data_IF_400660438291
#
_entry.id   IF_400660438291
#
_cell.length_a   1.000
_cell.length_b   1.000
_cell.length_c   1.000
_cell.angle_alpha   90.00
_cell.angle_beta   90.00
_cell.angle_gamma   90.00
#
_symmetry.space_group_name_H-M   'P 1'
#
loop_
_entity.id
_entity.type
_entity.pdbx_description
1 polymer ?
#
# COMPACT_ATOMS: atom_id res chain seq x y z
N UNK A 1 55.02 14.91 0.40
CA UNK A 1 54.25 13.36 0.85
C UNK A 1 53.71 13.79 1.95
N UNK A 2 53.08 14.22 2.80
CA UNK A 2 51.84 15.07 3.57
C UNK A 2 50.26 15.65 2.75
N UNK A 3 50.79 16.53 1.65
CA UNK A 3 49.78 16.90 0.91
C UNK A 3 48.69 16.25 -0.36
N UNK A 4 49.04 15.52 -0.71
CA UNK A 4 48.67 14.72 -1.15
C UNK A 4 47.22 13.24 0.03
N UNK A 5 48.03 12.85 0.84
CA UNK A 5 47.14 12.04 1.43
C UNK A 5 45.91 13.32 2.53
N UNK A 6 45.96 14.11 2.45
CA UNK A 6 44.94 14.75 3.01
C UNK A 6 44.28 15.15 2.01
N UNK A 7 44.48 15.31 0.34
CA UNK A 7 43.45 15.53 -0.64
C UNK A 7 42.97 14.18 -0.54
N UNK A 8 43.34 13.19 -0.91
CA UNK A 8 42.13 11.71 -0.98
C UNK A 8 41.20 11.58 0.64
N UNK A 9 41.57 12.01 1.64
CA UNK A 9 41.15 11.79 2.90
C UNK A 9 39.77 12.85 2.91
N UNK A 10 40.18 14.25 1.83
CA UNK A 10 38.70 14.96 1.45
C UNK A 10 37.80 14.51 0.42
N UNK A 11 38.59 14.28 -0.22
CA UNK A 11 37.70 13.56 -1.54
C UNK A 11 36.86 12.12 -1.31
N UNK A 12 37.42 11.15 -0.32
CA UNK A 12 36.60 10.58 -0.23
C UNK A 12 35.27 11.02 1.38
N UNK A 13 35.75 12.02 1.62
CA UNK A 13 35.12 12.58 2.75
C UNK A 13 33.62 13.37 2.25
N UNK A 14 33.78 14.42 1.00
CA UNK A 14 33.28 14.62 0.23
C UNK A 14 32.67 13.82 -0.44
N UNK A 15 33.23 12.43 -0.85
CA UNK A 15 32.20 11.33 -1.79
C UNK A 15 30.93 10.82 -0.78
N UNK A 16 32.11 10.65 0.38
CA UNK A 16 30.87 9.74 1.48
C UNK A 16 29.71 10.49 1.90
N UNK A 17 30.10 12.24 2.31
CA UNK A 17 28.91 12.98 2.06
C UNK A 17 27.89 13.41 1.29
N UNK A 18 28.38 13.34 -0.33
CA UNK A 18 27.39 13.09 -1.31
C UNK A 18 26.59 11.89 -1.25
N UNK A 19 27.68 11.15 -0.91
CA UNK A 19 26.42 9.60 -1.13
C UNK A 19 25.60 9.40 -0.11
N UNK A 20 25.58 10.46 0.99
CA UNK A 20 24.42 10.53 2.43
C UNK A 20 23.43 11.52 2.12
N UNK A 21 23.91 12.42 1.06
CA UNK A 21 22.77 13.22 0.50
C UNK A 21 22.35 12.77 -0.84
N UNK A 22 22.36 11.66 -1.69
CA UNK A 22 21.77 11.30 -2.85
C UNK A 22 19.98 10.93 -2.42
N UNK A 23 19.01 11.25 -2.63
CA UNK A 23 17.75 11.28 -2.88
C UNK A 23 17.20 9.48 -2.21
N UNK A 24 17.05 9.15 -1.60
CA UNK A 24 16.40 7.72 -1.25
C UNK A 24 15.92 7.02 -2.45
N UNK A 25 16.13 6.20 -3.51
CA UNK A 25 15.12 5.81 -4.69
C UNK A 25 13.88 5.35 -4.10
N UNK A 26 12.68 5.86 -5.04
CA UNK A 26 11.76 5.44 -4.56
C UNK A 26 11.46 3.33 -4.46
N UNK A 27 10.82 3.54 -2.94
CA UNK A 27 10.25 1.80 -3.54
C UNK A 27 9.20 0.85 -4.46
N UNK A 28 8.02 2.51 -5.36
CA UNK A 28 7.15 2.17 -5.61
C UNK A 28 7.58 3.76 -6.23
N UNK A 29 7.52 3.75 -8.34
CA UNK A 29 7.48 4.49 -8.76
C UNK A 29 6.49 4.54 -9.80
N UNK A 30 5.88 5.17 -9.88
CA UNK A 30 4.88 5.36 -11.43
C UNK A 30 4.96 6.87 -12.60
N UNK A 31 5.38 6.16 -13.58
CA UNK A 31 5.97 7.40 -14.30
C UNK A 31 5.23 7.67 -15.53
N UNK A 32 4.05 9.34 -15.47
CA UNK A 32 3.89 9.36 -16.98
C UNK A 32 2.75 8.31 -17.51
N UNK A 33 2.01 7.26 -16.57
CA UNK A 33 0.76 6.22 -16.39
C UNK A 33 -0.47 7.04 -16.89
N UNK A 34 -0.43 6.51 -18.37
CA UNK A 34 -1.87 6.43 -19.06
C UNK A 34 -2.69 5.09 -18.77
N UNK A 35 -4.22 5.41 -19.13
CA UNK A 35 -4.21 4.22 -18.91
C UNK A 35 -5.98 4.59 -19.88
N UNK A 36 -6.50 3.78 -21.08
CA UNK A 36 -7.42 4.09 -21.93
C UNK A 36 -7.72 2.77 -22.08
N UNK A 37 -9.35 2.74 -22.49
CA UNK A 37 -10.14 1.24 -22.62
C UNK A 37 -10.82 1.60 -24.07
N UNK A 38 -11.25 0.33 -25.17
CA UNK A 38 -11.45 0.63 -26.35
C UNK A 38 -13.16 0.79 -25.72
N UNK A 39 -14.19 1.42 -26.43
CA UNK A 39 -15.88 1.17 -26.26
C UNK A 39 -16.65 1.63 -27.58
N UNK A 40 -17.20 0.94 -27.59
CA UNK A 40 -18.20 0.83 -29.08
C UNK A 40 -18.21 2.38 -29.45
N UNK A 41 -18.13 3.49 -28.75
CA UNK A 41 -17.92 4.90 -29.26
C UNK A 41 -16.43 5.28 -29.85
N UNK A 42 -15.91 4.70 -29.64
CA UNK A 42 -14.20 4.93 -29.74
C UNK A 42 -12.99 4.58 -28.50
N UNK A 43 -12.46 5.45 -27.70
CA UNK A 43 -11.35 5.21 -26.28
C UNK A 43 -11.81 5.91 -25.40
N UNK A 44 -11.80 5.72 -24.27
CA UNK A 44 -12.57 6.40 -22.99
C UNK A 44 -11.15 6.49 -22.44
N UNK A 45 -10.40 7.44 -22.25
CA UNK A 45 -9.14 7.47 -20.85
C UNK A 45 -10.02 7.29 -19.82
N UNK A 46 -9.24 6.86 -18.66
CA UNK A 46 -9.81 6.53 -17.41
C UNK A 46 -8.33 7.26 -16.78
N UNK A 47 -7.45 7.01 -16.82
CA UNK A 47 -6.08 7.55 -16.36
C UNK A 47 -4.94 8.64 -16.84
N UNK A 48 -5.02 9.57 -16.84
CA UNK A 48 -3.86 10.43 -17.84
C UNK A 48 -2.89 11.16 -17.30
N UNK A 49 -1.62 10.91 -17.50
CA UNK A 49 -0.06 11.50 -16.68
C UNK A 49 0.00 11.04 -15.38
N UNK A 50 -0.34 9.70 -14.74
CA UNK A 50 -0.39 9.66 -13.63
C UNK A 50 1.15 9.32 -13.23
N UNK A 51 1.71 10.44 -12.07
CA UNK A 51 3.13 10.51 -11.39
C UNK A 51 3.21 10.33 -10.16
N UNK A 52 3.67 8.92 -9.30
CA UNK A 52 3.66 8.90 -8.10
C UNK A 52 5.16 8.66 -7.37
N UNK A 53 5.20 8.41 -6.23
CA UNK A 53 6.16 7.59 -5.78
C UNK A 53 6.00 7.21 -4.25
N UNK A 54 6.36 6.05 -3.68
CA UNK A 54 6.50 5.97 -2.38
C UNK A 54 8.11 5.43 -2.07
N UNK A 55 8.34 5.98 -1.32
CA UNK A 55 9.74 5.53 -0.15
C UNK A 55 9.45 4.24 0.57
N UNK A 56 10.91 3.30 1.45
CA UNK A 56 10.97 2.37 1.54
C UNK A 56 10.03 2.89 2.97
N UNK A 57 9.00 1.85 3.48
CA UNK A 57 8.52 2.30 4.76
C UNK A 57 7.24 3.01 5.16
N UNK A 58 6.42 3.46 3.89
CA UNK A 58 5.75 4.78 3.89
C UNK A 58 4.34 4.28 3.26
N UNK A 59 3.71 4.31 4.06
CA UNK A 59 2.36 4.47 4.24
C UNK A 59 1.69 5.95 3.00
N UNK A 60 1.47 5.16 2.33
CA UNK A 60 0.96 6.15 1.20
C UNK A 60 -0.93 6.19 0.97
N UNK A 61 -1.79 7.08 1.25
CA UNK A 61 -3.03 6.51 0.49
C UNK A 61 -3.22 7.60 -0.51
N UNK A 62 -4.40 7.24 -1.87
CA UNK A 62 -4.69 7.32 -2.80
C UNK A 62 -5.78 7.80 -2.58
N UNK A 63 -6.83 8.72 -2.67
CA UNK A 63 -8.11 9.34 -2.38
C UNK A 63 -8.60 9.93 -3.73
N UNK A 64 -9.54 9.65 -4.09
CA UNK A 64 -10.73 10.50 -5.17
C UNK A 64 -12.25 9.91 -5.24
N UNK A 65 -12.68 10.50 -5.77
CA UNK A 65 -14.30 10.37 -6.14
C UNK A 65 -14.59 8.77 -6.86
N UNK A 66 -15.41 8.58 -6.36
CA UNK A 66 -15.80 7.08 -6.90
C UNK A 66 -15.78 7.23 -8.44
N UNK A 67 -15.35 5.84 -8.96
CA UNK A 67 -15.12 5.82 -10.01
C UNK A 67 -13.82 6.13 -10.94
N UNK A 68 -12.93 7.47 -10.50
CA UNK A 68 -12.13 8.06 -10.81
C UNK A 68 -11.13 7.68 -11.65
N UNK A 69 -10.65 5.85 -11.20
CA UNK A 69 -9.85 4.95 -11.62
C UNK A 69 -8.81 4.45 -10.51
N UNK A 70 -9.10 4.76 -9.44
CA UNK A 70 -7.88 4.21 -8.28
C UNK A 70 -7.65 2.68 -8.27
N UNK A 71 -9.03 1.31 -8.45
CA UNK A 71 -8.63 0.72 -8.42
C UNK A 71 -7.78 0.46 -10.16
N UNK A 72 -8.35 1.12 -10.81
CA UNK A 72 -7.28 0.77 -12.73
C UNK A 72 -5.81 0.88 -12.04
N UNK A 73 -5.62 2.25 -11.25
CA UNK A 73 -4.39 2.38 -11.29
C UNK A 73 -3.86 1.02 -10.46
N UNK A 74 -4.49 0.62 -9.30
CA UNK A 74 -3.63 -0.62 -8.37
C UNK A 74 -3.90 -1.65 -8.82
N UNK A 75 -4.30 -2.14 -9.81
CA UNK A 75 -4.66 -3.42 -11.15
C UNK A 75 -3.34 -3.05 -11.89
N UNK A 76 -2.58 -2.13 -12.56
CA UNK A 76 -1.57 -1.59 -13.04
C UNK A 76 -0.64 -2.11 -12.29
N UNK A 77 -0.57 -1.17 -10.93
CA UNK A 77 0.24 -1.31 -9.72
C UNK A 77 0.65 -2.59 -9.61
N UNK A 78 -0.03 -3.58 -9.11
CA UNK A 78 -0.02 -4.81 -9.24
C UNK A 78 0.16 -5.82 -10.41
N UNK A 79 0.54 -5.23 -11.50
CA UNK A 79 0.56 -6.07 -12.50
C UNK A 79 -0.31 -7.03 -13.11
N UNK A 80 -1.90 -6.71 -12.54
CA UNK A 80 -2.80 -7.65 -13.01
C UNK A 80 -3.43 -6.72 -14.54
N UNK A 81 -3.11 -5.72 -14.96
CA UNK A 81 -3.33 -4.83 -16.20
C UNK A 81 -2.19 -3.81 -16.60
N UNK A 82 -2.23 -3.79 -18.20
CA UNK A 82 -1.33 -3.11 -19.06
C UNK A 82 -1.73 -1.63 -18.89
N UNK A 83 -0.68 -0.52 -18.58
CA UNK A 83 -0.89 0.58 -18.97
C UNK A 83 -0.89 0.76 -20.40
N UNK A 84 -1.56 1.81 -20.89
CA UNK A 84 -1.57 2.37 -22.13
C UNK A 84 0.00 3.15 -22.73
N UNK A 85 0.29 4.19 -21.48
CA UNK A 85 1.51 4.78 -22.16
C UNK A 85 1.91 4.67 -20.41
N UNK A 86 3.47 4.87 -20.26
CA UNK A 86 3.80 5.21 -19.20
C UNK A 86 4.26 3.60 -18.41
N UNK A 87 5.16 4.23 -17.23
CA UNK A 87 5.47 2.52 -16.28
C UNK A 87 5.49 2.61 -14.92
N UNK A 88 5.58 1.31 -14.23
CA UNK A 88 5.60 1.52 -13.20
C UNK A 88 6.58 0.59 -12.77
N UNK A 89 7.74 0.73 -11.39
CA UNK A 89 8.76 0.27 -11.12
C UNK A 89 8.71 0.08 -9.64
N UNK A 90 9.43 -1.33 -9.15
CA UNK A 90 9.30 -1.71 -7.95
C UNK A 90 10.45 -1.79 -7.86
N UNK A 91 11.21 -1.20 -6.83
CA UNK A 91 13.29 -1.25 -6.49
C UNK A 91 13.33 -1.23 -7.71
N UNK A 92 12.77 -0.20 -8.99
CA UNK A 92 13.67 0.52 -9.98
C UNK A 92 13.50 -0.77 -11.17
N UNK A 93 13.05 -2.07 -10.66
CA UNK A 93 12.57 -3.08 -11.83
C UNK A 93 11.00 -2.69 -12.48
N UNK A 94 10.92 -3.16 -13.88
CA UNK A 94 9.84 -2.60 -14.45
C UNK A 94 8.61 -3.63 -13.75
N UNK A 95 7.37 -3.18 -13.93
CA UNK A 95 6.24 -4.09 -13.44
C UNK A 95 5.91 -4.76 -14.92
N UNK A 96 5.92 -5.89 -15.30
CA UNK A 96 5.72 -6.77 -16.90
C UNK A 96 4.53 -7.35 -16.62
N UNK A 97 3.87 -7.93 -15.00
CA UNK A 97 2.89 -8.95 -14.88
C UNK A 97 2.87 -8.80 -12.98
N UNK A 98 1.82 -9.43 -13.11
CA UNK A 98 2.11 -10.00 -11.47
C UNK A 98 3.13 -10.90 -10.78
N UNK A 99 3.75 -10.28 -9.63
CA UNK A 99 4.88 -10.77 -9.03
C UNK A 99 4.67 -10.84 -7.82
N UNK A 100 5.71 -11.93 -6.78
CA UNK A 100 5.19 -11.75 -5.44
C UNK A 100 6.17 -10.64 -4.61
N UNK A 101 6.25 -9.70 -5.42
CA UNK A 101 7.21 -8.57 -4.75
C UNK A 101 5.85 -7.37 -4.23
N UNK A 102 4.57 -7.73 -5.06
CA UNK A 102 3.90 -6.93 -4.31
C UNK A 102 2.58 -7.82 -3.67
N UNK A 103 2.36 -7.75 -2.56
CA UNK A 103 1.17 -8.23 -1.99
C UNK A 103 -0.23 -7.44 -2.31
N UNK A 104 -1.45 -8.01 -2.42
CA UNK A 104 -2.86 -7.14 -2.67
C UNK A 104 -3.71 -7.77 -2.10
N UNK A 105 -4.23 -6.83 -0.99
CA UNK A 105 -5.74 -7.13 -0.65
C UNK A 105 -6.34 -6.32 -1.10
N UNK A 106 -7.48 -7.14 -1.65
CA UNK A 106 -8.95 -6.40 -2.32
C UNK A 106 -10.00 -5.71 -1.56
N UNK A 107 -10.83 -5.13 -2.06
CA UNK A 107 -11.99 -4.83 -1.22
C UNK A 107 -12.95 -5.77 -1.00
N UNK A 108 -13.24 -6.93 -1.44
CA UNK A 108 -13.79 -8.37 -0.99
C UNK A 108 -12.51 -9.28 -0.55
N UNK A 109 -12.68 -9.88 0.68
CA UNK A 109 -11.39 -10.47 1.27
C UNK A 109 -10.86 -11.58 0.50
N UNK A 110 -11.57 -11.94 -0.54
CA UNK A 110 -10.81 -13.39 -1.51
C UNK A 110 -10.74 -14.10 -1.08
N UNK A 111 -10.70 -14.71 0.15
CA UNK A 111 -10.18 -16.03 0.76
C UNK A 111 -11.03 -17.20 -0.25
N UNK A 112 -9.92 -18.23 0.15
CA UNK A 112 -10.01 -19.60 -0.36
C UNK A 112 -11.29 -20.17 0.55
N UNK A 113 -12.32 -20.27 0.23
CA UNK A 113 -13.53 -20.69 1.22
C UNK A 113 -13.30 -22.06 1.45
N UNK A 114 -12.80 -22.60 0.89
CA UNK A 114 -12.52 -24.26 1.18
C UNK A 114 -11.03 -24.30 1.88
N UNK A 115 -10.67 -23.58 2.31
CA UNK A 115 -9.17 -23.45 2.89
C UNK A 115 -9.40 -22.90 4.74
N UNK A 116 -8.77 -24.00 5.10
CA UNK A 116 -8.48 -23.21 6.67
C UNK A 116 -7.58 -21.51 6.67
N UNK A 117 -7.75 -21.23 7.74
CA UNK A 117 -6.89 -19.91 8.08
C UNK A 117 -5.35 -20.50 7.61
N UNK A 118 -5.28 -20.99 8.22
CA UNK A 118 -3.19 -20.73 8.00
C UNK A 118 -3.37 -21.84 6.52
N UNK A 119 -3.82 -22.50 6.06
CA UNK A 119 -3.99 -23.35 4.88
C UNK A 119 -4.12 -21.58 3.72
N UNK A 120 -4.64 -20.56 3.93
CA UNK A 120 -5.32 -19.51 3.11
C UNK A 120 -3.71 -18.61 3.33
N UNK A 121 -3.41 -18.25 4.39
CA UNK A 121 -2.31 -17.63 4.87
C UNK A 121 -1.00 -18.65 3.87
N UNK A 122 -0.56 -19.87 4.15
CA UNK A 122 0.25 -20.55 3.37
C UNK A 122 0.12 -20.61 1.99
N UNK A 123 -0.74 -20.21 1.22
CA UNK A 123 -0.92 -20.57 0.14
C UNK A 123 -0.05 -19.78 -0.81
N UNK A 124 0.44 -18.72 -1.06
CA UNK A 124 1.65 -18.12 -2.02
C UNK A 124 2.78 -18.96 -1.51
N UNK A 125 3.10 -19.25 0.04
CA UNK A 125 4.22 -19.29 0.19
C UNK A 125 4.45 -21.06 -0.49
N UNK A 126 3.44 -21.52 -0.26
CA UNK A 126 3.22 -22.88 -1.45
C UNK A 126 3.23 -22.72 -2.76
N UNK A 127 2.59 -21.79 -3.30
CA UNK A 127 3.27 -22.13 -5.02
C UNK A 127 4.49 -21.33 -5.36
N UNK A 128 5.58 -20.89 -4.25
CA UNK A 128 6.94 -20.32 -4.01
C UNK A 128 7.76 -21.97 -3.92
N UNK A 129 7.02 -22.98 -3.46
CA UNK A 129 7.93 -24.13 -2.90
C UNK A 129 8.97 -23.87 -1.79
N UNK A 130 8.34 -23.05 -1.17
CA UNK A 130 9.43 -22.46 0.31
C UNK A 130 9.32 -24.10 1.24
N UNK A 131 10.09 -24.08 1.66
CA UNK A 131 10.33 -25.19 2.46
C UNK A 131 9.45 -25.62 3.76
N UNK A 132 9.11 -26.70 4.39
CA UNK A 132 7.68 -26.85 4.95
C UNK A 132 8.28 -25.96 6.32
N UNK A 133 9.53 -26.12 7.33
CA UNK A 133 9.68 -25.89 7.86
C UNK A 133 9.71 -23.98 8.22
N UNK A 134 10.09 -23.65 7.30
CA UNK A 134 9.97 -21.66 7.38
C UNK A 134 8.51 -21.29 7.02
N UNK A 135 7.82 -22.23 6.04
CA UNK A 135 6.38 -22.07 5.96
C UNK A 135 5.81 -22.19 7.47
N UNK A 136 5.85 -23.23 8.11
CA UNK A 136 5.37 -22.94 9.37
C UNK A 136 5.45 -21.85 10.45
N UNK A 137 6.80 -22.06 10.26
CA UNK A 137 7.65 -20.51 11.25
C UNK A 137 6.67 -19.41 10.43
N UNK A 138 6.59 -18.66 9.33
CA UNK A 138 6.24 -17.48 8.88
C UNK A 138 4.20 -18.05 8.99
N UNK A 139 3.54 -18.70 8.89
CA UNK A 139 2.27 -19.31 9.28
C UNK A 139 2.01 -18.65 10.90
N UNK A 140 2.78 -19.20 11.45
CA UNK A 140 2.79 -18.93 12.98
C UNK A 140 2.85 -17.68 13.39
N UNK A 141 4.31 -17.16 13.16
CA UNK A 141 4.26 -15.83 13.21
C UNK A 141 3.29 -14.99 12.57
N UNK A 142 2.49 -14.76 11.19
CA UNK A 142 1.65 -13.86 10.76
C UNK A 142 0.10 -14.21 11.36
N UNK A 143 0.00 -15.55 12.13
CA UNK A 143 -1.37 -15.56 12.93
C UNK A 143 -1.35 -14.88 14.20
N UNK A 144 -0.17 -15.19 15.10
CA UNK A 144 -0.01 -14.37 16.05
C UNK A 144 0.26 -12.76 15.79
N UNK A 145 0.77 -12.36 14.31
CA UNK A 145 0.36 -10.56 14.42
C UNK A 145 -0.45 -10.71 14.21
N UNK A 146 -1.93 -11.44 13.74
CA UNK A 146 -3.34 -10.81 13.09
C UNK A 146 -4.34 -11.41 14.58
N UNK A 147 -3.42 -11.46 15.51
CA UNK A 147 -4.28 -12.14 16.69
C UNK A 147 -5.52 -13.61 16.37
N UNK A 148 -5.15 -14.24 15.19
CA UNK A 148 -6.04 -15.50 14.52
C UNK A 148 -5.25 -16.84 15.31
N UNK A 149 -4.28 -17.09 16.07
CA UNK A 149 -3.66 -18.33 16.55
C UNK A 149 -4.72 -19.05 16.80
N UNK A 150 -5.99 -19.16 17.46
CA UNK A 150 -6.81 -19.74 17.75
C UNK A 150 -7.70 -20.38 16.84
N UNK A 151 -7.78 -19.39 15.77
CA UNK A 151 -8.33 -19.66 14.59
C UNK A 151 -7.67 -20.39 13.54
N UNK A 152 -6.95 -20.90 13.35
CA UNK A 152 -5.95 -21.38 12.51
C UNK A 152 -6.86 -22.50 11.69
N UNK A 153 -7.31 -22.84 12.31
CA UNK A 153 -7.75 -24.11 11.96
C UNK A 153 -9.45 -23.86 11.27
N UNK A 154 -9.96 -22.85 11.44
CA UNK A 154 -11.28 -22.28 11.16
C UNK A 154 -11.46 -22.25 9.79
N UNK A 155 -12.34 -22.34 9.05
CA UNK A 155 -12.52 -21.79 7.63
C UNK A 155 -13.26 -20.35 7.72
N UNK A 156 -13.16 -19.44 6.47
CA UNK A 156 -13.69 -18.16 6.09
C UNK A 156 -15.04 -18.31 6.46
N UNK A 157 -15.62 -18.89 6.71
CA UNK A 157 -17.35 -19.52 6.93
C UNK A 157 -17.65 -18.51 8.46
N UNK A 158 -16.77 -19.34 8.88
CA UNK A 158 -16.49 -19.55 10.81
C UNK A 158 -16.08 -17.88 11.28
N UNK A 159 -15.60 -16.93 10.45
CA UNK A 159 -15.26 -15.54 10.60
C UNK A 159 -15.90 -14.35 10.92
N UNK A 160 -15.67 -13.56 11.52
CA UNK A 160 -16.18 -12.25 11.41
C UNK A 160 -15.69 -11.69 10.18
N UNK A 161 -16.44 -10.29 9.99
CA UNK A 161 -15.92 -9.53 8.63
C UNK A 161 -14.64 -8.96 8.68
N UNK A 162 -13.94 -8.39 9.76
CA UNK A 162 -12.82 -7.85 10.22
C UNK A 162 -11.57 -9.57 10.82
N UNK A 163 -12.24 -10.16 11.22
CA UNK A 163 -10.93 -11.57 10.98
C UNK A 163 -10.98 -11.75 9.62
N UNK A 164 -11.38 -11.68 8.70
CA UNK A 164 -11.45 -12.18 7.50
C UNK A 164 -10.48 -11.38 6.82
N UNK A 165 -10.61 -10.08 7.02
CA UNK A 165 -10.05 -8.90 6.73
C UNK A 165 -8.29 -8.98 7.17
N UNK A 166 -8.34 -9.52 8.51
CA UNK A 166 -6.75 -9.68 9.08
C UNK A 166 -6.53 -10.89 8.34
N UNK A 167 -6.97 -12.08 7.67
CA UNK A 167 -6.58 -13.47 7.20
C UNK A 167 -6.34 -12.86 6.15
N UNK A 168 -6.65 -11.59 5.15
CA UNK A 168 -6.46 -11.53 3.92
C UNK A 168 -5.12 -10.29 3.75
N UNK A 169 -5.20 -9.86 4.91
CA UNK A 169 -3.96 -9.33 5.10
C UNK A 169 -2.71 -9.88 5.63
N UNK A 170 -2.84 -10.60 6.60
CA UNK A 170 -1.46 -11.80 6.93
C UNK A 170 -1.27 -12.60 5.71
N UNK A 171 -2.12 -13.16 4.72
CA UNK A 171 -1.75 -14.29 3.43
C UNK A 171 -1.36 -12.94 2.69
N UNK A 172 -1.21 -11.66 2.53
CA UNK A 172 -0.80 -10.88 1.76
C UNK A 172 0.92 -10.50 2.10
N UNK A 173 0.86 -10.20 3.30
CA UNK A 173 1.97 -10.00 3.85
C UNK A 173 3.12 -11.39 4.10
N UNK A 174 2.65 -12.50 4.51
CA UNK A 174 3.74 -13.81 4.69
C UNK A 174 4.39 -14.17 3.48
N UNK A 175 3.88 -13.58 1.98
CA UNK A 175 4.86 -13.58 1.00
C UNK A 175 5.87 -12.69 1.26
N UNK A 176 6.19 -11.72 1.75
CA UNK A 176 7.38 -10.75 2.86
C UNK A 176 7.88 -9.81 1.23
N UNK A 177 6.03 -9.36 0.45
CA UNK A 177 6.13 -8.10 -0.34
C UNK A 177 7.53 -6.80 -0.67
N UNK A 178 7.58 -6.35 -1.32
CA UNK A 178 8.24 -4.71 -1.62
C UNK A 178 7.28 -4.00 -1.00
N UNK A 179 6.00 -4.13 -1.64
CA UNK A 179 5.00 -3.61 -1.34
C UNK A 179 3.46 -3.82 -1.26
N UNK A 180 2.82 -3.30 -0.02
CA UNK A 180 2.02 -3.91 0.15
C UNK A 180 0.60 -3.26 -0.62
N UNK A 181 -0.40 -3.48 -1.32
CA UNK A 181 -1.29 -2.79 -2.08
C UNK A 181 -2.79 -3.28 -1.63
N UNK A 182 -3.47 -2.15 -1.05
CA UNK A 182 -4.94 -2.37 -0.77
C UNK A 182 -5.92 -1.28 -1.20
N UNK A 183 -6.63 -2.60 -1.83
CA UNK A 183 -8.43 -1.66 -2.85
C UNK A 183 -9.18 -1.75 -1.53
N UNK A 184 -9.43 -0.34 -0.82
CA UNK A 184 -10.46 0.30 -0.20
C UNK A 184 -10.81 -0.81 0.69
N UNK A 185 -10.09 -1.21 1.77
CA UNK A 185 -9.72 -2.49 2.68
C UNK A 185 -10.88 -2.77 3.46
N UNK A 186 -11.62 -1.61 4.35
CA UNK A 186 -12.77 -1.54 4.96
C UNK A 186 -14.09 -1.05 5.07
N UNK A 187 -13.91 -1.12 3.14
CA UNK A 187 -15.37 -0.53 2.59
C UNK A 187 -16.48 -2.08 3.17
N UNK A 188 -16.58 -2.88 3.12
CA UNK A 188 -17.24 -4.09 3.91
C UNK A 188 -17.61 -4.19 5.13
N UNK A 189 -17.12 -3.00 5.90
CA UNK A 189 -17.05 -3.25 7.60
C UNK A 189 -18.20 -2.03 8.08
N UNK A 190 -18.72 -2.62 9.32
CA UNK A 190 -19.49 -1.54 10.20
C UNK A 190 -18.45 -0.50 10.78
N UNK A 191 -19.28 0.60 11.04
CA UNK A 191 -18.28 1.86 11.57
C UNK A 191 -17.74 1.09 12.96
N UNK A 192 -17.97 0.58 13.76
CA UNK A 192 -16.88 0.12 15.14
C UNK A 192 -15.90 -0.61 14.42
N UNK A 193 -16.08 -1.74 13.72
CA UNK A 193 -15.34 -2.79 13.22
C UNK A 193 -14.28 -2.05 12.33
N UNK A 194 -15.10 -0.98 11.51
CA UNK A 194 -14.17 -0.20 10.38
C UNK A 194 -12.85 0.40 11.36
N UNK A 195 -13.18 1.27 12.73
CA UNK A 195 -12.12 1.75 13.81
C UNK A 195 -11.17 0.75 14.02
N UNK A 196 -11.76 -0.29 14.41
CA UNK A 196 -11.05 -1.08 15.15
C UNK A 196 -9.80 -1.80 14.12
N UNK A 197 -10.30 -1.87 12.99
CA UNK A 197 -9.21 -2.42 12.14
C UNK A 197 -8.64 -1.18 11.37
N UNK A 198 -8.43 0.16 11.33
CA UNK A 198 -7.45 1.15 11.30
C UNK A 198 -6.58 1.37 12.11
N UNK A 199 -6.78 1.38 13.61
CA UNK A 199 -6.01 1.30 14.69
C UNK A 199 -5.19 -0.32 14.43
N UNK A 200 -5.77 -0.97 14.35
CA UNK A 200 -5.25 -2.69 13.99
C UNK A 200 -4.18 -2.24 12.65
N UNK A 201 -4.35 -1.84 11.60
CA UNK A 201 -3.49 -1.95 10.70
C UNK A 201 -2.50 -0.92 11.00
N UNK A 202 -2.57 0.14 11.78
CA UNK A 202 -1.55 0.96 11.82
C UNK A 202 -0.74 0.70 13.10
N UNK A 203 -0.78 -0.25 13.94
CA UNK A 203 0.40 -1.62 14.70
C UNK A 203 0.62 -1.80 14.21
N UNK A 204 0.05 -2.63 12.76
CA UNK A 204 0.64 -3.53 12.16
C UNK A 204 1.69 -3.25 11.15
N UNK A 205 1.33 -1.99 10.79
CA UNK A 205 2.27 -1.04 9.68
C UNK A 205 3.82 -0.75 10.81
N UNK A 206 3.28 -0.07 12.01
CA UNK A 206 4.60 0.01 13.15
C UNK A 206 5.23 -0.68 13.35
N UNK A 207 4.81 -2.22 13.64
CA UNK A 207 5.37 -3.55 13.75
C UNK A 207 6.23 -3.87 12.20
N UNK A 208 5.75 -3.93 11.07
CA UNK A 208 6.31 -4.77 10.28
C UNK A 208 7.15 -3.79 9.09
N UNK A 209 6.94 -2.08 9.36
CA UNK A 209 7.38 -1.05 8.28
C UNK A 209 7.42 -1.82 6.95
N UNK A 210 6.20 -2.30 6.62
CA UNK A 210 5.95 -2.38 5.10
C UNK A 210 5.68 -1.32 4.26
N UNK A 211 6.19 -0.85 3.24
CA UNK A 211 5.54 0.21 2.15
C UNK A 211 4.27 -0.27 1.93
N UNK A 212 3.20 0.30 1.76
CA UNK A 212 1.86 0.61 1.50
C UNK A 212 1.24 1.66 0.76
N UNK A 213 0.45 0.75 -0.16
CA UNK A 213 -0.31 1.77 -1.17
C UNK A 213 -1.40 1.45 -0.93
N UNK A 214 -2.36 2.51 -0.61
CA UNK A 214 -3.73 2.27 0.15
C UNK A 214 -4.63 3.02 -0.73
N UNK A 215 -5.93 2.58 -1.41
CA UNK A 215 -6.59 3.88 -2.01
C UNK A 215 -8.26 3.39 -1.60
N UNK A 216 -8.68 4.48 -0.93
CA UNK A 216 -10.17 4.70 -0.29
C UNK A 216 -10.52 5.68 -0.68
N UNK A 217 -11.94 5.96 -0.46
CA UNK A 217 -12.78 7.45 -0.58
C UNK A 217 -13.37 8.14 0.61
N UNK A 218 -12.49 7.27 1.94
CA UNK A 218 -12.71 7.79 3.09
C UNK A 218 -11.82 8.93 2.98
N UNK A 219 -11.83 10.53 3.39
CA UNK A 219 -10.33 11.06 3.64
C UNK A 219 -10.07 10.88 4.89
N UNK A 220 -10.95 10.81 5.78
CA UNK A 220 -10.59 10.19 7.75
C UNK A 220 -9.73 9.10 7.86
N UNK A 221 -9.96 8.00 6.68
CA UNK A 221 -9.27 7.06 7.00
C UNK A 221 -7.97 7.12 6.31
N UNK A 222 -7.65 7.58 5.35
CA UNK A 222 -6.55 8.10 4.48
C UNK A 222 -5.31 9.00 5.61
N UNK A 223 -5.88 10.02 6.12
CA UNK A 223 -5.58 11.08 6.81
C UNK A 223 -4.74 9.92 8.12
N UNK A 224 -5.81 9.33 8.83
CA UNK A 224 -5.64 8.57 9.99
C UNK A 224 -4.05 7.29 9.37
N UNK A 225 -3.87 6.84 8.55
CA UNK A 225 -3.29 5.44 8.29
C UNK A 225 -1.93 5.97 7.90
N UNK A 226 -1.89 7.23 6.79
CA UNK A 226 -0.88 7.43 6.14
C UNK A 226 -0.08 8.36 6.49
N UNK A 227 1.61 8.75 5.64
CA UNK A 227 2.44 9.78 5.96
C UNK A 227 2.15 10.73 4.86
N UNK A 228 1.29 10.44 3.89
CA UNK A 228 1.21 11.12 2.44
C UNK A 228 -0.36 10.45 2.08
N UNK A 229 -1.12 11.23 1.67
CA UNK A 229 -2.19 11.61 0.61
C UNK A 229 -2.26 12.12 -0.57
N UNK A 230 -2.28 11.14 -1.54
CA UNK A 230 -2.48 11.65 -3.07
C UNK A 230 -4.19 11.76 -3.43
N UNK A 231 -4.41 12.81 -4.18
CA UNK A 231 -5.62 13.42 -4.26
C UNK A 231 -5.56 13.08 -5.70
N UNK A 232 -6.99 12.28 -5.68
CA UNK A 232 -6.75 12.25 -7.57
C UNK A 232 -8.33 12.88 -8.16
N UNK A 233 -8.31 13.47 -9.46
CA UNK A 233 -9.50 13.94 -10.00
C UNK A 233 -10.14 13.04 -10.27
N UNK A 234 -11.64 13.78 -10.75
CA UNK A 234 -12.16 12.67 -11.39
C UNK A 234 -12.12 12.52 -12.93
N UNK A 235 -12.96 11.51 -13.90
CA UNK A 235 -12.28 11.13 -15.00
C UNK A 235 -12.31 12.33 -16.03
N UNK A 236 -10.99 12.05 -16.97
CA UNK A 236 -9.72 11.38 -16.43
C UNK A 236 -9.12 11.62 -15.06
N UNK A 237 -8.46 10.57 -15.06
CA UNK A 237 -8.03 10.37 -13.03
C UNK A 237 -6.73 10.98 -13.34
N UNK A 238 -6.16 12.49 -12.52
CA UNK A 238 -5.14 12.87 -12.38
C UNK A 238 -4.90 12.77 -11.60
N UNK A 239 -3.26 13.06 -11.16
CA UNK A 239 -3.03 13.72 -10.06
C UNK A 239 -2.94 15.36 -9.28
N UNK A 240 -4.23 15.63 -8.61
CA UNK A 240 -4.32 16.64 -8.30
C UNK A 240 -3.14 16.97 -6.97
N UNK A 241 -3.59 16.78 -6.07
CA UNK A 241 -2.87 17.26 -4.64
C UNK A 241 -2.26 16.13 -4.47
N UNK A 242 -0.82 16.45 -3.44
CA UNK A 242 0.07 15.53 -2.78
C UNK A 242 0.13 16.89 -1.45
N UNK A 243 -0.38 16.01 -0.39
CA UNK A 243 -0.48 16.12 0.89
C UNK A 243 0.66 15.49 2.07
N UNK A 244 1.25 15.97 2.83
CA UNK A 244 2.26 15.56 3.51
C UNK A 244 1.03 15.64 4.83
N UNK A 245 1.02 14.20 5.83
CA UNK A 245 0.33 14.30 6.98
C UNK A 245 1.38 14.28 8.22
N UNK A 246 1.42 15.43 8.39
CA UNK A 246 2.49 16.05 9.67
C UNK A 246 1.32 15.64 11.17
N UNK A 247 1.30 14.17 11.49
CA UNK A 247 1.09 13.91 12.53
C UNK A 247 2.01 12.48 13.33
N UNK A 248 2.15 12.56 13.86
CA UNK A 248 3.15 11.10 14.66
C UNK A 248 2.58 10.01 14.04
N UNK A 249 3.48 9.28 14.15
CA UNK A 249 3.70 7.64 13.96
C UNK A 249 2.83 7.65 14.24
N UNK A 250 3.28 7.08 16.10
CA UNK A 250 2.14 6.27 16.81
C UNK A 250 0.47 7.26 17.19
N UNK A 251 -0.66 6.53 16.66
CA UNK A 251 -1.42 7.43 16.69
C UNK A 251 -2.90 6.62 17.12
N UNK A 252 -4.21 7.31 17.67
CA UNK A 252 -5.08 6.86 18.19
C UNK A 252 -6.49 7.59 17.68
N UNK A 253 -7.59 7.11 18.07
CA UNK A 253 -8.50 7.54 17.37
C UNK A 253 -8.79 9.09 17.87
N UNK A 254 -8.40 9.44 19.03
CA UNK A 254 -8.86 11.22 19.34
C UNK A 254 -8.13 11.98 18.61
N UNK A 255 -6.86 12.01 17.94
CA UNK A 255 -5.97 12.30 16.97
C UNK A 255 -6.92 12.69 16.01
N UNK A 256 -8.08 11.78 15.64
CA UNK A 256 -8.83 13.06 14.43
C UNK A 256 -9.85 13.76 14.76
N UNK A 257 -9.92 14.20 16.56
CA UNK A 257 -10.13 15.35 16.76
C UNK A 257 -9.19 17.04 16.73
N UNK A 258 -7.99 16.62 16.51
CA UNK A 258 -7.04 17.53 16.69
C UNK A 258 -7.05 18.56 15.71
N UNK A 259 -6.69 19.59 16.02
CA UNK A 259 -6.90 20.67 14.68
C UNK A 259 -5.61 20.33 13.82
N UNK A 260 -4.36 19.71 13.61
CA UNK A 260 -3.50 19.27 12.62
C UNK A 260 -4.29 18.21 11.99
N UNK A 261 -4.84 17.24 12.49
CA UNK A 261 -6.17 16.01 11.67
C UNK A 261 -7.27 16.97 10.59
N UNK A 262 -7.57 18.39 11.58
CA UNK A 262 -8.54 18.57 10.90
C UNK A 262 -8.01 19.85 9.59
N UNK A 263 -7.07 20.37 9.46
CA UNK A 263 -6.39 21.01 8.86
C UNK A 263 -5.85 20.42 7.53
N UNK A 264 -5.29 18.95 7.69
CA UNK A 264 -5.01 18.30 6.26
C UNK A 264 -6.43 17.94 5.70
N UNK A 265 -7.05 17.32 6.80
CA UNK A 265 -8.81 17.27 6.29
C UNK A 265 -9.84 18.08 5.38
N UNK A 266 -9.26 19.46 5.60
CA UNK A 266 -9.75 20.74 4.83
C UNK A 266 -8.83 20.92 3.11
N UNK A 267 -7.57 20.48 3.38
CA UNK A 267 -6.79 20.67 1.92
C UNK A 267 -7.25 19.54 1.29
N UNK A 268 -7.49 18.40 1.95
CA UNK A 268 -7.83 17.17 1.20
C UNK A 268 -9.34 17.35 0.42
N UNK A 269 -10.33 17.92 1.29
CA UNK A 269 -11.65 18.16 1.04
C UNK A 269 -11.91 19.07 0.14
N UNK A 270 -11.22 19.89 -0.34
CA UNK A 270 -11.32 21.60 -0.30
C UNK A 270 -10.88 20.97 -1.97
N UNK A 271 -10.06 20.26 -2.21
CA UNK A 271 -8.96 19.62 -3.41
C UNK A 271 -9.99 18.69 -4.25
N UNK A 272 -10.71 17.65 -3.61
CA UNK A 272 -11.48 16.72 -4.34
C UNK A 272 -13.16 17.23 -4.66
N UNK A 273 -13.55 18.63 -4.15
CA UNK A 273 -14.82 19.16 -4.67
C UNK A 273 -13.82 20.58 -5.56
N UNK A 274 -13.04 20.61 -5.79
CA UNK A 274 -12.70 21.72 -7.21
C UNK A 274 -12.38 20.45 -8.72
#
# INVERSE_FOLDING_TARGET
MLDTRYQDLRGQAESAIEADLAPTPPKLEVRGLSKSFATQDGSMTVLEDINLQLFAREFVCLVGSSGCGKSTLLNIVAGLANPSSGSVLVDGRAVTGPGSDRGMVFQHYTLYPWLTVSQNIAFGLQLRKMPKAEQRERIDYYLNVVGLTQFAKSYPKQLSGGMKQRVAIARALANEPAVLLMDEPFGALDAQTKEQMQQFLLELWEQTHVTVLMITHDVEEAIFLSQRVYVMSARPGRMKLEVLVGLPEHRNLDMKLSPEFVEVKRQVLHSLRE
#
